data_IF_886171101411
#
_entry.id   IF_886171101411
#
_cell.length_a   1.000
_cell.length_b   1.000
_cell.length_c   1.000
_cell.angle_alpha   90.00
_cell.angle_beta   90.00
_cell.angle_gamma   90.00
#
_symmetry.space_group_name_H-M   'P 1'
#
loop_
_entity.id
_entity.type
_entity.pdbx_description
1 polymer ?
#
# COMPACT_ATOMS: atom_id res chain seq x y z
N UNK A 1 14.60 -17.30 4.32
CA UNK A 1 14.94 -15.77 4.22
C UNK A 1 14.11 -14.64 5.30
N UNK A 2 15.14 -14.72 6.42
CA UNK A 2 14.53 -13.44 7.63
C UNK A 2 14.35 -12.27 7.11
N UNK A 3 13.17 -11.89 6.72
CA UNK A 3 12.91 -10.81 6.33
C UNK A 3 12.16 -9.60 6.93
N UNK A 4 12.96 -8.26 6.97
CA UNK A 4 12.48 -7.23 8.07
C UNK A 4 11.15 -6.37 7.12
N UNK A 5 10.13 -6.52 7.79
CA UNK A 5 8.95 -5.35 7.27
C UNK A 5 8.94 -4.01 8.01
N UNK A 6 9.41 -3.20 7.25
CA UNK A 6 9.67 -1.79 8.15
C UNK A 6 8.68 -0.38 8.07
N UNK A 7 7.69 -0.49 8.61
CA UNK A 7 6.59 0.52 8.42
C UNK A 7 6.82 1.77 8.65
N UNK A 8 6.65 2.46 7.87
CA UNK A 8 6.01 4.03 7.61
C UNK A 8 4.94 4.17 7.74
N UNK A 9 4.40 5.05 8.85
CA UNK A 9 3.05 5.24 9.63
C UNK A 9 2.89 3.78 10.67
N UNK A 10 4.03 2.91 10.99
CA UNK A 10 3.96 1.80 11.99
C UNK A 10 2.80 2.14 13.27
N UNK A 11 1.98 2.65 13.67
CA UNK A 11 1.43 2.70 14.59
C UNK A 11 -0.23 3.53 14.15
N UNK A 12 -0.32 3.30 12.73
CA UNK A 12 -1.85 3.82 12.09
C UNK A 12 -2.48 1.93 12.08
N UNK A 13 -3.67 2.32 11.74
CA UNK A 13 -5.11 1.41 11.85
C UNK A 13 -4.49 0.03 11.04
N UNK A 14 -3.60 0.22 9.47
CA UNK A 14 -3.47 -0.99 8.55
C UNK A 14 -1.94 -1.72 9.64
N UNK A 15 -1.18 -0.18 10.08
CA UNK A 15 -0.05 -1.08 9.99
C UNK A 15 0.04 -1.97 11.38
N UNK A 16 -0.51 -2.03 12.56
CA UNK A 16 -0.78 -2.22 13.85
C UNK A 16 -1.65 -3.90 13.34
N UNK A 17 -2.27 -3.35 12.64
CA UNK A 17 -3.27 -4.71 11.88
C UNK A 17 -2.59 -5.84 11.45
N UNK A 18 -1.53 -5.35 10.60
CA UNK A 18 -0.75 -6.06 9.96
C UNK A 18 0.04 -6.64 10.66
N UNK A 19 0.95 -5.78 11.84
CA UNK A 19 1.73 -6.55 13.37
C UNK A 19 0.57 -7.73 14.38
N UNK A 20 -0.48 -7.72 14.20
CA UNK A 20 -1.13 -8.63 15.09
C UNK A 20 -1.58 -9.68 14.03
N UNK A 21 -1.97 -9.68 13.15
CA UNK A 21 -2.10 -10.67 11.80
C UNK A 21 -0.78 -11.48 11.68
N UNK A 22 0.21 -10.79 11.33
CA UNK A 22 1.10 -11.60 11.25
C UNK A 22 1.81 -12.16 12.40
N UNK A 23 1.69 -11.64 13.54
CA UNK A 23 1.80 -12.49 14.95
C UNK A 23 1.00 -13.45 14.83
N UNK A 24 -0.29 -14.06 15.22
CA UNK A 24 -1.70 -14.32 14.96
C UNK A 24 -1.23 -15.64 14.04
N UNK A 25 -0.84 -15.72 12.76
CA UNK A 25 -0.07 -16.46 11.68
C UNK A 25 0.67 -17.33 12.08
N UNK A 26 1.85 -16.49 12.70
CA UNK A 26 2.96 -17.15 13.54
C UNK A 26 2.80 -18.44 14.56
N UNK A 27 1.94 -17.63 15.61
CA UNK A 27 0.98 -18.40 16.05
C UNK A 27 0.29 -19.31 16.38
N UNK A 28 -0.07 -19.82 14.93
CA UNK A 28 -1.21 -20.42 14.37
C UNK A 28 -2.53 -20.21 15.13
N UNK A 29 -3.28 -19.01 15.84
CA UNK A 29 -3.91 -18.32 16.21
C UNK A 29 -5.24 -18.05 15.11
N UNK A 30 -5.18 -17.90 13.96
CA UNK A 30 -6.18 -17.79 12.82
C UNK A 30 -5.66 -18.59 11.68
N UNK A 31 -6.77 -18.56 10.43
CA UNK A 31 -6.02 -18.75 9.22
C UNK A 31 -5.61 -18.06 8.28
N UNK A 32 -5.30 -18.28 7.11
CA UNK A 32 -3.98 -17.23 6.45
C UNK A 32 -5.53 -16.88 5.46
N UNK A 33 -6.47 -16.35 6.11
CA UNK A 33 -7.77 -15.86 5.27
C UNK A 33 -7.50 -14.14 5.19
N UNK A 34 -7.59 -14.02 3.51
CA UNK A 34 -6.90 -12.39 3.03
C UNK A 34 -5.69 -12.65 2.32
N UNK A 35 -4.49 -13.74 2.96
CA UNK A 35 -3.74 -13.54 2.29
C UNK A 35 -3.68 -14.70 0.98
N UNK A 36 -3.59 -13.40 -0.33
CA UNK A 36 -3.65 -13.80 -1.27
C UNK A 36 -2.04 -14.87 -1.79
N UNK A 37 -0.84 -14.44 -1.23
CA UNK A 37 0.04 -15.79 -1.41
C UNK A 37 -0.20 -16.85 -0.86
N UNK A 38 -1.16 -17.20 -0.23
CA UNK A 38 -1.38 -18.35 0.32
C UNK A 38 -2.27 -19.39 -0.74
N UNK A 39 -3.00 -18.69 -1.16
CA UNK A 39 -3.62 -19.49 -2.84
C UNK A 39 -2.69 -20.30 -3.44
N UNK A 40 -3.16 -21.74 -3.78
CA UNK A 40 -2.56 -22.55 -4.17
C UNK A 40 -1.56 -22.49 -5.41
N UNK A 41 -1.56 -21.25 -6.45
CA UNK A 41 -0.79 -20.88 -7.68
C UNK A 41 0.32 -19.81 -7.45
N UNK A 42 -0.09 -19.52 -5.88
CA UNK A 42 0.95 -18.16 -5.37
C UNK A 42 2.05 -19.07 -4.41
N UNK A 43 1.61 -19.86 -3.54
CA UNK A 43 1.82 -20.01 -2.23
C UNK A 43 3.37 -21.28 -2.59
N UNK A 44 4.15 -21.07 -2.15
CA UNK A 44 5.42 -21.74 -2.68
C UNK A 44 6.56 -21.14 -1.58
N UNK A 45 7.79 -21.89 -2.02
CA UNK A 45 8.80 -22.05 -0.76
C UNK A 45 10.20 -20.53 -1.08
N UNK A 46 9.68 -19.91 -2.51
CA UNK A 46 10.36 -18.87 -2.54
C UNK A 46 9.91 -17.39 -1.70
N UNK A 47 8.52 -17.76 -1.00
CA UNK A 47 8.18 -16.37 0.02
C UNK A 47 8.42 -16.69 1.36
N UNK A 48 8.68 -16.00 1.71
CA UNK A 48 9.22 -15.92 3.11
C UNK A 48 8.18 -16.58 4.35
N UNK A 49 8.29 -17.66 5.16
CA UNK A 49 7.60 -17.77 5.94
C UNK A 49 6.72 -16.56 7.32
N UNK A 50 5.51 -17.43 7.89
CA UNK A 50 5.22 -16.23 8.85
C UNK A 50 5.88 -15.83 10.28
N UNK A 51 6.57 -16.88 10.23
CA UNK A 51 8.10 -16.96 11.26
C UNK A 51 8.86 -16.29 10.76
N UNK A 52 9.35 -16.23 9.51
CA UNK A 52 10.51 -15.45 9.23
C UNK A 52 10.26 -14.06 9.05
N UNK A 53 9.11 -13.34 9.37
CA UNK A 53 8.73 -12.26 9.44
C UNK A 53 9.08 -11.04 10.82
N UNK A 54 9.95 -10.27 10.31
CA UNK A 54 10.47 -9.11 11.72
C UNK A 54 9.59 -7.81 11.53
N UNK A 55 8.96 -7.25 12.15
CA UNK A 55 8.53 -5.56 12.09
C UNK A 55 9.59 -4.97 13.22
N UNK A 56 9.64 -3.59 12.02
CA UNK A 56 9.97 -2.38 12.53
C UNK A 56 9.51 -1.00 12.07
N UNK A 57 9.67 -0.17 12.23
CA UNK A 57 9.18 1.13 11.53
C UNK A 57 9.34 2.63 12.24
N UNK A 58 9.06 3.40 11.49
CA UNK A 58 8.96 4.78 11.74
C UNK A 58 7.31 5.51 12.02
N UNK A 59 7.40 6.28 13.21
CA UNK A 59 5.94 6.93 13.49
C UNK A 59 5.99 7.92 14.33
N UNK A 60 5.20 9.32 13.25
CA UNK A 60 5.15 10.76 14.08
C UNK A 60 4.52 10.65 15.56
N UNK A 61 3.41 9.54 15.48
CA UNK A 61 3.07 9.09 16.74
C UNK A 61 3.49 8.77 17.67
N UNK A 62 3.10 8.56 19.23
CA UNK A 62 3.93 7.84 20.04
C UNK A 62 2.97 7.00 20.96
N UNK A 63 2.06 6.91 20.59
CA UNK A 63 1.13 5.92 20.98
C UNK A 63 1.85 4.48 21.10
N UNK A 64 1.47 3.75 21.94
CA UNK A 64 2.37 2.43 22.16
C UNK A 64 1.51 1.62 21.30
N UNK A 65 1.83 0.47 20.56
CA UNK A 65 1.53 -0.82 19.88
C UNK A 65 0.56 -1.24 20.29
N UNK A 66 0.59 -2.00 21.93
CA UNK A 66 -0.26 -2.21 22.32
C UNK A 66 -1.67 -1.56 22.71
N UNK A 67 -1.60 -0.37 23.03
CA UNK A 67 -2.91 0.71 22.96
C UNK A 67 -3.74 0.58 22.01
N UNK A 68 -2.72 0.89 21.02
CA UNK A 68 -3.28 1.25 19.50
C UNK A 68 -4.28 -0.25 19.25
N UNK A 69 -3.64 -1.36 19.27
CA UNK A 69 -4.23 -2.28 19.33
C UNK A 69 -5.51 -2.72 20.00
N UNK A 70 -5.36 -2.31 21.69
CA UNK A 70 -6.73 -2.27 22.13
C UNK A 70 -7.63 -1.49 21.51
N UNK A 71 -7.66 0.06 21.23
CA UNK A 71 -8.64 0.70 20.34
C UNK A 71 -8.98 0.22 19.29
N UNK A 72 -7.91 -0.68 18.78
CA UNK A 72 -8.62 -1.35 17.12
C UNK A 72 -9.39 -2.42 17.75
N UNK A 73 -9.13 -3.17 18.78
CA UNK A 73 -10.33 -4.00 19.11
C UNK A 73 -11.48 -3.69 19.74
N UNK A 74 -11.53 -2.80 20.51
CA UNK A 74 -12.52 -2.21 20.48
C UNK A 74 -13.50 -1.60 20.10
N UNK A 75 -12.99 -0.64 18.84
CA UNK A 75 -13.79 -0.74 17.72
C UNK A 75 -14.49 -1.61 16.73
N UNK A 76 -13.81 -3.10 17.18
CA UNK A 76 -14.14 -4.28 16.15
C UNK A 76 -13.01 -4.43 14.87
N UNK A 77 -12.11 -3.91 14.67
CA UNK A 77 -11.45 -4.09 13.56
C UNK A 77 -10.43 -5.58 13.94
N UNK A 78 -10.18 -5.35 15.25
CA UNK A 78 -9.17 -7.05 15.56
C UNK A 78 -10.24 -7.61 16.56
N UNK A 79 -9.73 -8.88 16.55
CA UNK A 79 -10.43 -10.05 17.63
C UNK A 79 -9.85 -9.84 18.87
N UNK A 80 -10.47 -9.05 20.04
CA UNK A 80 -9.70 -8.65 21.51
C UNK A 80 -9.19 -9.84 22.29
N UNK A 81 -9.35 -11.01 22.07
CA UNK A 81 -8.66 -12.12 22.44
C UNK A 81 -7.43 -12.58 21.72
N UNK A 82 -6.91 -11.84 20.63
CA UNK A 82 -5.89 -11.67 19.94
C UNK A 82 -4.85 -10.68 20.16
N UNK A 83 -5.29 -9.38 20.64
CA UNK A 83 -4.60 -8.94 21.18
C UNK A 83 -3.63 -8.96 22.76
N UNK A 84 -4.64 -9.47 23.43
CA UNK A 84 -4.61 -10.33 24.81
C UNK A 84 -3.34 -11.69 24.78
N UNK A 85 -3.63 -12.22 23.48
CA UNK A 85 -2.97 -12.66 23.42
C UNK A 85 -1.75 -13.13 22.62
N UNK A 86 -1.21 -12.30 22.16
CA UNK A 86 -0.06 -11.39 21.38
C UNK A 86 0.92 -10.38 22.29
N UNK A 87 -0.18 -9.85 23.62
CA UNK A 87 1.04 -8.95 24.04
C UNK A 87 2.11 -8.34 24.11
N UNK A 88 3.07 -10.21 24.55
CA UNK A 88 4.64 -10.13 24.29
C UNK A 88 5.10 -10.09 22.72
N UNK A 89 4.52 -10.46 22.01
CA UNK A 89 4.64 -10.12 20.78
C UNK A 89 4.75 -8.76 20.17
N UNK A 90 3.65 -7.81 20.55
CA UNK A 90 3.68 -6.78 20.46
C UNK A 90 4.74 -5.83 21.14
N UNK A 91 4.54 -5.99 22.11
CA UNK A 91 5.57 -5.62 23.17
C UNK A 91 7.33 -5.78 22.34
N UNK A 92 7.27 -6.79 22.06
CA UNK A 92 8.84 -6.82 21.24
C UNK A 92 8.82 -5.95 19.73
N UNK A 93 7.75 -5.88 19.05
CA UNK A 93 7.61 -4.86 17.96
C UNK A 93 8.19 -3.42 18.36
N UNK A 94 7.54 -3.02 19.51
CA UNK A 94 7.46 -1.82 19.95
C UNK A 94 8.84 -1.49 20.26
N UNK A 95 10.14 -2.26 20.48
CA UNK A 95 11.05 -1.94 20.56
C UNK A 95 11.99 -1.64 19.08
N UNK A 96 11.41 -2.49 18.68
CA UNK A 96 12.07 -1.66 16.80
C UNK A 96 11.13 -0.71 16.31
N UNK A 97 10.02 -0.12 17.08
CA UNK A 97 9.33 0.69 16.83
C UNK A 97 10.62 2.51 17.11
N UNK A 98 10.22 3.57 15.98
CA UNK A 98 11.71 4.65 16.26
C UNK A 98 11.02 6.19 15.93
N UNK A 99 10.77 6.89 16.28
CA UNK A 99 10.05 8.21 16.28
C UNK A 99 10.82 8.04 14.77
N UNK A 100 10.03 9.07 14.00
CA UNK A 100 10.21 9.62 12.69
C UNK A 100 11.68 10.88 12.81
N UNK A 101 12.80 10.27 12.00
CA UNK A 101 13.40 11.50 12.74
C UNK A 101 13.68 12.90 12.12
N UNK A 102 14.16 13.64 12.38
CA UNK A 102 14.35 15.06 11.59
C UNK A 102 15.80 15.39 11.78
N UNK A 103 16.12 15.97 10.50
CA UNK A 103 18.20 16.84 10.46
C UNK A 103 17.15 18.34 10.28
N UNK A 104 18.79 18.95 9.56
CA UNK A 104 18.72 20.05 9.82
C UNK A 104 18.42 20.12 8.04
N UNK A 105 18.69 19.33 7.17
CA UNK A 105 18.66 18.85 5.52
C UNK A 105 17.70 17.68 5.46
N UNK A 106 17.30 17.26 4.36
CA UNK A 106 16.60 16.27 3.73
C UNK A 106 17.32 15.32 4.07
N UNK A 107 18.64 16.05 3.38
CA UNK A 107 20.30 14.73 3.04
C UNK A 107 20.42 14.21 4.88
N UNK A 108 20.19 15.03 5.73
CA UNK A 108 20.47 14.91 7.04
C UNK A 108 19.38 13.77 7.51
N UNK A 109 17.90 14.04 7.47
CA UNK A 109 16.98 13.34 7.74
C UNK A 109 17.05 11.81 7.45
N UNK A 110 17.11 11.67 5.92
CA UNK A 110 17.12 10.58 4.86
C UNK A 110 18.38 9.15 5.41
N UNK A 111 19.69 10.56 5.54
CA UNK A 111 20.40 9.59 6.22
C UNK A 111 19.78 8.66 7.87
N UNK A 112 19.70 9.47 8.74
CA UNK A 112 19.03 8.93 9.81
C UNK A 112 17.88 7.80 9.71
N UNK A 113 17.23 7.96 8.80
CA UNK A 113 16.19 7.01 8.68
C UNK A 113 17.13 5.66 8.32
N UNK A 114 18.00 5.88 6.82
CA UNK A 114 19.00 4.74 6.07
C UNK A 114 19.62 4.19 7.24
N UNK A 115 19.93 4.66 8.19
CA UNK A 115 21.33 4.09 9.88
C UNK A 115 20.21 3.50 10.59
N UNK A 116 18.92 3.76 10.85
CA UNK A 116 17.65 3.19 11.35
C UNK A 116 17.14 2.20 10.32
N UNK A 117 17.20 1.73 9.49
CA UNK A 117 16.89 0.44 8.14
C UNK A 117 18.01 -0.63 8.71
N UNK A 118 19.32 0.19 8.68
CA UNK A 118 20.60 -0.97 8.82
C UNK A 118 21.06 -1.12 9.84
N UNK A 119 20.87 -0.75 10.60
CA UNK A 119 20.96 -0.98 12.56
C UNK A 119 19.64 -2.38 12.33
N UNK A 120 18.59 -2.39 11.90
CA UNK A 120 17.43 -2.96 12.08
C UNK A 120 17.89 -4.25 11.77
N UNK A 121 18.27 -4.65 10.16
CA UNK A 121 18.42 -5.49 9.32
C UNK A 121 19.81 -6.19 10.23
N UNK A 122 21.07 -5.07 10.80
CA UNK A 122 22.49 -5.76 11.65
C UNK A 122 21.88 -6.50 12.87
N UNK A 123 21.18 -5.64 13.42
CA UNK A 123 21.08 -6.16 14.54
C UNK A 123 19.60 -8.04 15.00
N UNK A 124 18.73 -8.07 13.82
CA UNK A 124 17.54 -8.47 13.47
C UNK A 124 18.50 -9.74 12.56
N UNK A 125 20.00 -10.02 12.04
CA UNK A 125 20.28 -11.09 10.83
C UNK A 125 19.67 -11.10 10.09
N UNK A 126 18.98 -9.48 9.10
CA UNK A 126 17.50 -9.96 8.38
C UNK A 126 18.60 -10.55 6.94
N UNK A 127 17.98 -11.28 6.11
CA UNK A 127 18.24 -10.87 4.48
C UNK A 127 17.67 -10.10 3.42
N UNK A 128 16.75 -9.65 3.61
CA UNK A 128 16.00 -8.58 3.34
C UNK A 128 15.13 -7.68 3.97
N UNK A 129 15.43 -6.31 3.71
CA UNK A 129 14.30 -5.43 4.75
C UNK A 129 13.78 -4.80 3.28
N UNK A 130 11.99 -4.76 3.47
CA UNK A 130 10.70 -4.26 2.93
C UNK A 130 10.27 -2.77 3.87
N UNK A 131 10.80 -1.82 3.13
CA UNK A 131 9.88 -0.78 3.80
C UNK A 131 8.58 -0.53 2.84
N UNK A 132 7.55 -0.21 3.63
CA UNK A 132 6.04 -0.33 3.29
C UNK A 132 5.61 1.43 4.20
N UNK A 133 5.27 1.84 2.80
CA UNK A 133 4.42 3.21 3.38
C UNK A 133 2.79 2.63 3.54
N UNK A 134 2.28 2.91 4.54
CA UNK A 134 1.10 2.86 5.17
C UNK A 134 0.98 4.46 6.12
N UNK A 135 1.28 5.25 5.93
CA UNK A 135 1.34 6.89 6.57
C UNK A 135 0.09 7.11 5.92
N UNK A 136 -0.52 8.20 6.27
CA UNK A 136 -1.20 9.33 5.93
C UNK A 136 -0.90 9.69 4.71
N UNK A 137 -2.24 9.85 3.54
CA UNK A 137 -2.01 10.15 2.18
C UNK A 137 -1.26 12.04 2.66
N UNK A 138 -0.76 12.10 1.00
CA UNK A 138 0.20 13.68 0.96
C UNK A 138 -0.54 14.05 -0.05
N UNK A 139 -0.59 15.04 -0.05
CA UNK A 139 -1.21 16.26 -1.55
C UNK A 139 0.20 15.59 -2.50
N UNK A 140 -0.16 15.70 -3.89
CA UNK A 140 0.65 15.65 -4.77
C UNK A 140 2.23 16.49 -4.86
N UNK A 141 3.35 16.35 -4.84
CA UNK A 141 4.90 16.56 -4.53
C UNK A 141 4.81 18.07 -6.00
N UNK A 142 4.72 19.09 -5.02
CA UNK A 142 5.32 20.41 -5.87
C UNK A 142 6.59 20.57 -6.71
N UNK A 143 6.32 20.70 -8.00
CA UNK A 143 7.30 20.48 -9.16
C UNK A 143 8.56 21.18 -8.96
N UNK A 144 9.86 20.18 -9.19
CA UNK A 144 11.11 20.66 -8.53
C UNK A 144 12.22 20.06 -9.86
N UNK A 145 13.15 21.55 -10.18
CA UNK A 145 14.01 20.31 -11.45
C UNK A 145 14.85 18.99 -10.81
N UNK A 146 14.89 19.41 -9.43
CA UNK A 146 15.63 18.02 -8.94
C UNK A 146 14.65 16.62 -8.60
N UNK A 147 13.35 16.71 -9.31
CA UNK A 147 12.56 15.74 -9.52
C UNK A 147 13.63 14.82 -10.38
N UNK A 148 14.03 15.45 -11.51
CA UNK A 148 14.51 14.96 -12.94
C UNK A 148 15.37 13.91 -13.01
N UNK A 149 16.87 13.94 -12.12
CA UNK A 149 17.71 13.23 -11.87
C UNK A 149 18.09 13.40 -10.84
N UNK A 150 19.26 12.38 -10.12
CA UNK A 150 19.18 11.95 -9.30
C UNK A 150 21.03 12.72 -8.91
N UNK A 151 21.42 13.29 -9.69
CA UNK A 151 22.68 13.93 -9.00
C UNK A 151 21.94 15.59 -8.42
N UNK A 152 21.08 16.35 -9.38
CA UNK A 152 20.44 17.37 -8.89
C UNK A 152 19.69 16.92 -7.69
N UNK A 153 18.94 15.76 -7.31
CA UNK A 153 18.29 15.59 -5.95
C UNK A 153 19.18 15.26 -5.11
N UNK A 154 20.69 14.48 -5.01
CA UNK A 154 21.40 15.05 -4.12
C UNK A 154 22.16 16.12 -3.86
N UNK A 155 21.82 16.72 -4.48
CA UNK A 155 22.93 18.39 -4.40
C UNK A 155 21.41 18.94 -3.80
N UNK A 156 20.27 19.18 -4.19
CA UNK A 156 19.08 19.75 -3.81
C UNK A 156 18.71 19.47 -2.20
N UNK A 157 18.91 18.00 -1.79
CA UNK A 157 18.79 17.84 -0.58
C UNK A 157 19.55 18.24 1.00
N UNK A 158 20.94 18.64 0.00
CA UNK A 158 21.92 18.96 0.76
C UNK A 158 21.16 20.69 1.49
N UNK A 159 20.70 21.01 0.88
CA UNK A 159 19.82 22.47 1.23
C UNK A 159 18.80 22.89 2.04
N UNK A 160 18.83 23.86 2.80
CA UNK A 160 17.95 23.93 3.44
C UNK A 160 16.45 23.75 2.98
N UNK A 161 16.02 24.33 1.95
CA UNK A 161 14.73 24.00 1.11
C UNK A 161 14.22 22.52 1.31
N UNK A 162 12.66 22.19 1.72
CA UNK A 162 12.25 21.28 1.11
C UNK A 162 12.51 21.02 -0.09
N UNK A 163 12.73 19.74 -1.11
CA UNK A 163 12.48 19.24 -2.05
C UNK A 163 11.76 17.65 -2.76
N UNK A 164 11.62 17.39 -1.33
CA UNK A 164 10.99 15.86 -1.23
C UNK A 164 9.73 16.11 -0.37
N UNK A 165 8.44 15.34 -0.79
CA UNK A 165 7.98 15.12 0.47
C UNK A 165 7.82 13.95 1.12
N UNK A 166 7.60 13.60 1.78
CA UNK A 166 7.66 12.56 3.28
C UNK A 166 8.03 11.25 2.84
N UNK A 167 6.75 10.89 1.52
CA UNK A 167 6.98 9.81 1.28
C UNK A 167 7.83 9.34 0.54
N UNK A 168 8.38 10.24 -0.43
CA UNK A 168 9.36 10.26 -1.42
C UNK A 168 10.79 10.12 -0.72
N UNK A 169 10.95 10.74 0.75
CA UNK A 169 12.26 10.80 1.21
C UNK A 169 11.98 9.67 1.81
N UNK A 170 11.50 9.14 2.55
CA UNK A 170 11.48 7.72 2.68
C UNK A 170 11.80 6.58 1.89
N UNK A 171 11.37 6.72 0.58
CA UNK A 171 11.37 5.80 -0.66
C UNK A 171 12.99 6.17 -0.80
N UNK A 172 13.63 7.34 -0.89
CA UNK A 172 15.08 7.88 -1.17
C UNK A 172 15.99 7.07 0.13
N UNK A 173 15.61 7.26 1.46
CA UNK A 173 16.39 6.75 2.25
C UNK A 173 16.50 5.26 2.06
N UNK A 174 15.40 3.89 1.91
CA UNK A 174 15.40 3.16 1.77
C UNK A 174 16.21 2.49 0.47
N UNK A 175 15.85 3.10 -0.50
CA UNK A 175 16.92 2.69 -1.26
C UNK A 175 18.61 3.27 -1.42
N UNK A 176 18.53 4.39 -0.43
CA UNK A 176 20.38 4.50 0.06
C UNK A 176 20.51 3.52 0.71
N UNK A 177 19.39 2.46 1.86
CA UNK A 177 20.27 1.98 2.51
C UNK A 177 20.01 0.60 1.62
N UNK A 178 19.93 0.36 0.79
CA UNK A 178 19.48 -0.56 -0.21
C UNK A 178 18.21 -2.24 -0.10
N UNK A 179 17.26 -1.24 0.89
CA UNK A 179 16.08 -1.52 0.65
C UNK A 179 15.29 -1.31 -0.10
N UNK A 180 14.18 -2.22 0.11
CA UNK A 180 13.26 -2.49 -1.50
C UNK A 180 12.14 -1.75 -0.72
N UNK A 181 10.88 -1.46 -1.26
CA UNK A 181 10.11 0.06 -1.10
C UNK A 181 8.86 -0.48 -1.63
N UNK A 182 7.45 -0.30 -1.10
CA UNK A 182 6.18 -0.31 -1.03
C UNK A 182 5.46 0.98 -0.89
N UNK A 183 4.96 1.22 -1.84
CA UNK A 183 3.78 2.43 -1.63
C UNK A 183 2.35 2.00 -1.77
N UNK A 184 1.91 1.75 -0.34
CA UNK A 184 0.42 1.22 0.17
C UNK A 184 -0.44 2.48 -0.05
N UNK A 185 0.21 3.72 -0.82
CA UNK A 185 -1.05 5.07 -0.28
C UNK A 185 -0.97 5.71 -1.81
N UNK A 186 -1.52 6.68 -2.18
CA UNK A 186 -1.70 7.38 -3.14
C UNK A 186 -0.57 8.54 -3.35
N UNK A 187 0.45 8.48 -2.51
CA UNK A 187 1.05 9.88 -2.38
C UNK A 187 2.75 9.48 -3.23
N UNK A 188 3.15 10.70 -3.07
CA UNK A 188 4.25 10.65 -4.25
C UNK A 188 5.82 9.56 -4.38
N UNK A 189 5.48 8.45 -3.04
CA UNK A 189 6.52 8.01 -3.06
C UNK A 189 7.45 7.66 -3.53
N UNK A 190 8.27 6.52 -4.35
CA UNK A 190 9.16 5.83 -5.51
C UNK A 190 8.81 6.70 -7.11
N UNK A 191 7.70 7.55 -7.55
CA UNK A 191 7.15 7.76 -8.31
C UNK A 191 7.98 8.96 -9.43
N UNK A 192 8.99 9.53 -8.53
CA UNK A 192 9.58 10.59 -9.31
C UNK A 192 11.11 10.23 -10.06
N UNK A 193 11.30 10.25 -11.38
CA UNK A 193 12.76 9.85 -12.51
C UNK A 193 13.63 9.38 -11.32
N UNK A 194 14.33 10.54 -10.92
CA UNK A 194 15.70 10.64 -9.91
C UNK A 194 15.44 9.70 -8.83
N UNK A 195 14.04 9.17 -8.41
CA UNK A 195 14.19 8.02 -7.48
C UNK A 195 13.96 6.80 -8.46
N UNK A 196 13.77 6.99 -9.35
CA UNK A 196 14.30 5.38 -10.50
C UNK A 196 15.25 5.44 -10.90
N UNK A 197 16.05 6.82 -11.01
CA UNK A 197 17.60 6.39 -11.21
C UNK A 197 18.06 5.37 -9.69
N UNK A 198 17.85 6.29 -8.61
CA UNK A 198 18.30 5.84 -7.51
C UNK A 198 18.32 4.09 -6.97
N UNK A 199 17.07 4.12 -7.56
CA UNK A 199 17.00 2.07 -6.90
C UNK A 199 17.30 1.36 -8.36
N UNK A 200 17.50 1.69 -10.18
CA UNK A 200 18.01 1.48 -10.64
C UNK A 200 20.33 1.03 -9.86
N UNK A 201 20.38 2.24 -9.64
CA UNK A 201 21.59 2.53 -9.24
C UNK A 201 22.06 1.67 -8.12
N UNK A 202 21.04 1.18 -6.96
CA UNK A 202 20.89 0.29 -5.76
C UNK A 202 20.47 -1.24 -6.04
N UNK A 203 20.21 -1.00 -7.14
CA UNK A 203 19.65 -2.76 -7.78
C UNK A 203 18.54 -3.01 -6.93
N UNK A 204 17.61 -2.12 -6.20
CA UNK A 204 16.51 -2.58 -5.41
C UNK A 204 15.11 -2.68 -6.24
N UNK A 205 14.35 -3.04 -6.02
CA UNK A 205 13.04 -3.41 -6.33
C UNK A 205 11.96 -2.64 -5.77
N UNK A 206 11.12 -1.90 -6.58
CA UNK A 206 9.88 -1.14 -5.38
C UNK A 206 8.79 -1.24 -6.09
N UNK A 207 7.18 -1.34 -5.56
CA UNK A 207 6.26 -1.35 -6.13
C UNK A 207 5.20 0.09 -5.19
N UNK A 208 4.25 -0.30 -5.94
CA UNK A 208 2.77 0.80 -5.78
C UNK A 208 2.19 1.28 -6.86
N UNK A 209 1.25 2.21 -6.95
CA UNK A 209 0.37 2.59 -5.60
C UNK A 209 -0.54 2.64 -4.88
N UNK A 210 -1.33 3.13 -4.01
CA UNK A 210 -2.59 3.08 -3.29
C UNK A 210 -2.87 1.51 -3.32
N UNK A 211 -2.99 0.71 -2.16
CA UNK A 211 -3.50 -0.26 -2.11
C UNK A 211 -5.29 -0.86 -2.58
N UNK A 212 -5.76 -1.31 -3.11
CA UNK A 212 -7.04 -1.73 -3.86
C UNK A 212 -7.67 -3.06 -2.95
N UNK A 213 -8.37 -2.46 -2.08
CA UNK A 213 -9.01 -3.58 -1.05
C UNK A 213 -10.64 -3.11 -0.70
N UNK A 214 -11.02 -2.20 -0.96
CA UNK A 214 -12.68 -2.36 -1.35
C UNK A 214 -13.20 -2.01 -2.62
N UNK A 215 -13.92 -0.97 -3.05
CA UNK A 215 -15.12 -0.08 -3.98
C UNK A 215 -14.06 -0.62 -5.34
N UNK A 216 -12.73 -0.19 -5.10
CA UNK A 216 -12.04 -0.60 -6.60
C UNK A 216 -11.60 -1.32 -6.95
N UNK A 217 -11.62 -2.56 -5.67
CA UNK A 217 -11.67 -3.86 -6.44
C UNK A 217 -12.82 -4.33 -6.94
N UNK A 218 -14.03 -4.04 -6.46
CA UNK A 218 -15.37 -4.34 -7.58
C UNK A 218 -15.13 -3.63 -8.78
N UNK A 219 -15.19 -2.46 -8.85
CA UNK A 219 -14.86 -1.95 -10.17
C UNK A 219 -13.82 -2.63 -11.47
N UNK A 220 -12.95 -2.64 -10.54
CA UNK A 220 -12.07 -3.55 -11.36
C UNK A 220 -12.02 -5.02 -11.93
N UNK A 221 -13.23 -5.57 -11.44
CA UNK A 221 -14.12 -6.78 -11.98
C UNK A 221 -14.99 -6.86 -12.99
N UNK A 222 -15.68 -5.61 -12.26
CA UNK A 222 -17.67 -5.26 -13.12
C UNK A 222 -17.19 -4.02 -14.62
N UNK A 223 -15.86 -3.20 -14.39
CA UNK A 223 -15.68 -2.57 -15.74
C UNK A 223 -15.44 -3.32 -16.95
N UNK A 224 -14.56 -4.22 -16.77
CA UNK A 224 -14.17 -5.40 -17.88
C UNK A 224 -15.46 -6.05 -18.19
N UNK A 225 -16.37 -6.21 -17.05
CA UNK A 225 -17.35 -7.41 -17.56
C UNK A 225 -18.32 -6.40 -18.41
N UNK A 226 -18.75 -5.22 -18.59
CA UNK A 226 -19.71 -4.62 -19.44
C UNK A 226 -18.82 -4.49 -20.65
N UNK A 227 -17.70 -4.09 -20.46
CA UNK A 227 -16.39 -4.02 -22.04
C UNK A 227 -16.34 -5.12 -22.74
N UNK A 228 -16.23 -6.63 -22.30
CA UNK A 228 -16.03 -7.66 -22.81
C UNK A 228 -18.00 -8.24 -23.35
N UNK A 229 -18.84 -7.62 -22.73
CA UNK A 229 -20.21 -8.63 -23.27
C UNK A 229 -20.70 -7.23 -24.19
N UNK A 230 -20.37 -6.25 -24.16
CA UNK A 230 -20.14 -5.21 -25.88
C UNK A 230 -21.45 -4.17 -25.35
N UNK A 231 -21.41 -4.05 -23.64
CA UNK A 231 -22.30 -3.12 -22.70
C UNK A 231 -21.44 -1.75 -22.31
N UNK A 232 -22.20 -1.07 -23.25
CA UNK A 232 -21.86 1.07 -23.28
C UNK A 232 -22.31 1.27 -21.67
N UNK A 233 -20.97 1.52 -20.63
CA UNK A 233 -21.45 1.77 -19.74
C UNK A 233 -21.47 3.83 -20.18
N UNK A 234 -22.48 4.05 -19.60
CA UNK A 234 -23.24 5.57 -19.72
C UNK A 234 -22.61 6.52 -18.60
N UNK A 235 -23.22 6.05 -17.88
CA UNK A 235 -22.63 7.10 -16.37
C UNK A 235 -22.15 5.74 -15.00
N UNK A 236 -21.06 6.18 -14.35
CA UNK A 236 -20.61 5.84 -13.32
C UNK A 236 -20.84 6.20 -11.97
N UNK A 237 -21.56 7.00 -11.17
CA UNK A 237 -21.67 7.60 -10.12
C UNK A 237 -21.13 6.98 -8.72
N UNK A 238 -20.01 7.35 -7.85
CA UNK A 238 -20.18 6.79 -6.08
C UNK A 238 -19.80 7.43 -4.89
N UNK A 239 -20.64 6.60 -4.15
CA UNK A 239 -20.22 7.69 -2.68
C UNK A 239 -19.57 6.21 -1.79
N UNK A 240 -18.85 7.08 -1.21
CA UNK A 240 -17.59 6.61 -0.20
C UNK A 240 -18.01 6.97 1.33
N UNK A 241 -18.82 6.94 2.39
CA UNK A 241 -18.25 6.97 3.74
C UNK A 241 -17.20 6.32 4.29
N UNK A 242 -16.45 7.14 4.88
CA UNK A 242 -15.05 7.03 5.49
C UNK A 242 -14.83 7.14 6.97
N UNK A 243 -14.59 6.72 7.85
CA UNK A 243 -14.17 7.14 9.47
C UNK A 243 -12.78 6.93 9.73
N UNK A 244 -12.29 7.46 10.77
CA UNK A 244 -11.04 6.61 11.30
C UNK A 244 -9.93 7.96 10.92
N UNK A 245 -8.71 7.58 10.79
CA UNK A 245 -7.62 8.59 10.45
C UNK A 245 -7.38 8.78 8.88
N UNK A 246 -7.89 7.74 8.28
CA UNK A 246 -8.21 7.83 6.53
C UNK A 246 -8.84 8.94 6.76
N UNK A 247 -10.11 8.35 6.68
CA UNK A 247 -11.11 9.27 6.39
C UNK A 247 -11.20 11.15 6.86
N UNK A 248 -10.56 11.62 7.95
CA UNK A 248 -10.61 12.16 8.75
C UNK A 248 -9.22 13.32 7.97
N UNK A 249 -8.32 12.67 6.98
CA UNK A 249 -7.18 12.96 6.58
C UNK A 249 -7.90 13.56 5.17
N UNK A 250 -8.84 12.52 4.12
CA UNK A 250 -9.21 12.86 3.31
C UNK A 250 -10.52 14.03 3.66
N UNK A 251 -10.63 14.61 4.79
CA UNK A 251 -11.36 15.90 4.57
C UNK A 251 -10.66 17.04 3.76
N UNK A 252 -9.25 17.25 4.07
CA UNK A 252 -8.62 18.10 2.69
C UNK A 252 -8.96 18.00 1.71
N UNK A 253 -9.24 19.05 0.67
CA UNK A 253 -9.61 18.63 -0.50
C UNK A 253 -8.37 18.10 -1.48
N UNK A 254 -7.16 18.69 -1.07
CA UNK A 254 -6.40 18.19 -1.92
C UNK A 254 -5.58 16.23 -2.12
N UNK A 255 -6.06 15.89 -0.57
CA UNK A 255 -5.84 14.51 -0.58
C UNK A 255 -7.29 13.46 -0.94
N UNK A 256 -8.38 14.09 -1.04
CA UNK A 256 -9.73 14.19 -1.57
C UNK A 256 -9.31 13.64 -2.98
N UNK A 257 -9.02 14.91 -3.58
CA UNK A 257 -8.44 14.85 -5.22
C UNK A 257 -7.50 13.86 -5.84
N UNK A 258 -6.40 13.89 -4.49
CA UNK A 258 -5.67 12.54 -5.53
C UNK A 258 -6.36 11.51 -5.47
N UNK A 259 -7.39 10.82 -4.42
CA UNK A 259 -7.74 9.75 -4.36
C UNK A 259 -9.39 9.61 -5.43
N UNK A 260 -9.90 10.55 -5.81
CA UNK A 260 -10.35 10.73 -6.52
C UNK A 260 -10.37 10.18 -8.04
N UNK A 261 -9.25 10.65 -8.10
CA UNK A 261 -8.64 10.96 -9.56
C UNK A 261 -8.12 9.30 -9.57
N UNK A 262 -7.44 8.70 -8.68
CA UNK A 262 -7.08 7.17 -9.02
C UNK A 262 -8.40 6.45 -9.11
N UNK A 263 -9.42 6.72 -8.56
CA UNK A 263 -10.55 5.76 -8.95
C UNK A 263 -11.27 5.81 -9.96
N UNK A 264 -10.89 6.73 -10.50
CA UNK A 264 -11.34 7.19 -12.03
C UNK A 264 -11.02 6.76 -13.00
N UNK A 265 -9.60 6.80 -12.87
CA UNK A 265 -8.68 6.36 -14.05
C UNK A 265 -9.02 4.60 -14.21
N UNK A 266 -8.90 3.97 -13.32
CA UNK A 266 -9.44 2.50 -13.68
C UNK A 266 -10.64 2.15 -14.32
N UNK A 267 -11.37 3.21 -14.13
CA UNK A 267 -12.98 3.27 -15.27
C UNK A 267 -12.38 3.40 -16.70
N UNK A 268 -11.71 4.42 -17.33
CA UNK A 268 -10.75 4.98 -18.14
C UNK A 268 -10.29 3.40 -18.63
N UNK A 269 -9.44 2.78 -18.17
CA UNK A 269 -8.20 2.19 -18.69
C UNK A 269 -9.25 0.65 -19.12
N UNK A 270 -10.07 0.31 -18.26
CA UNK A 270 -10.80 -0.16 -18.22
C UNK A 270 -12.17 -0.72 -19.50
N UNK A 271 -12.69 0.76 -19.67
CA UNK A 271 -13.59 0.21 -20.78
C UNK A 271 -13.00 0.97 -22.13
N UNK A 272 -11.68 1.74 -22.11
CA UNK A 272 -11.17 2.30 -23.19
C UNK A 272 -11.86 3.86 -23.20
N UNK A 273 -12.52 4.51 -22.41
CA UNK A 273 -13.02 5.30 -22.43
C UNK A 273 -13.48 5.88 -20.99
N UNK A 274 -13.82 7.25 -20.97
CA UNK A 274 -14.53 7.81 -19.59
C UNK A 274 -15.78 7.87 -19.69
N UNK A 275 -16.59 6.88 -18.79
CA UNK A 275 -18.27 7.24 -18.34
C UNK A 275 -18.05 8.46 -17.64
N UNK A 276 -19.25 9.09 -18.05
CA UNK A 276 -20.21 9.92 -17.21
C UNK A 276 -20.37 10.03 -15.90
N UNK A 277 -20.15 10.88 -14.78
CA UNK A 277 -20.04 10.64 -13.43
C UNK A 277 -18.98 11.01 -12.16
N UNK A 278 -19.12 10.79 -11.17
CA UNK A 278 -17.95 11.34 -10.17
C UNK A 278 -17.87 10.41 -8.83
N UNK A 279 -16.78 10.10 -8.09
CA UNK A 279 -16.94 9.65 -7.23
C UNK A 279 -16.74 10.87 -6.23
N UNK A 280 -17.01 10.71 -4.97
CA UNK A 280 -17.43 11.54 -3.74
C UNK A 280 -17.02 10.90 -2.47
N UNK A 281 -15.83 11.25 -1.88
CA UNK A 281 -16.21 10.97 -0.37
C UNK A 281 -16.15 11.72 0.53
N UNK A 282 -16.98 11.21 1.76
CA UNK A 282 -16.76 11.90 2.83
C UNK A 282 -17.17 11.49 4.17
N UNK A 283 -16.70 12.41 4.90
CA UNK A 283 -16.16 12.18 7.00
C UNK A 283 -17.17 11.79 7.25
N UNK A 284 -17.35 10.64 8.10
CA UNK A 284 -18.35 9.92 8.86
C UNK A 284 -17.32 9.26 10.11
N UNK A 285 -17.67 10.35 11.44
CA UNK A 285 -16.43 10.08 12.25
C UNK A 285 -17.06 8.41 13.00
N UNK A 286 -18.50 8.21 12.77
CA UNK A 286 -18.94 7.14 14.04
C UNK A 286 -19.05 6.30 13.26
N UNK A 287 -18.59 6.00 12.00
CA UNK A 287 -18.20 4.28 11.11
C UNK A 287 -17.12 3.98 11.44
N UNK A 288 -15.67 4.97 11.87
CA UNK A 288 -14.24 4.57 12.10
C UNK A 288 -13.94 4.07 11.06
N UNK A 289 -12.94 2.08 11.16
CA UNK A 289 -12.37 1.65 10.24
C UNK A 289 -13.24 1.03 9.15
N UNK A 290 -14.93 1.22 9.66
CA UNK A 290 -15.84 0.02 8.69
C UNK A 290 -16.38 1.37 7.50
N UNK A 291 -15.59 0.99 6.49
CA UNK A 291 -16.36 2.10 4.99
C UNK A 291 -17.42 1.08 4.63
N UNK A 292 -18.49 2.40 4.12
CA UNK A 292 -19.55 1.98 3.82
C UNK A 292 -18.90 2.71 1.96
N UNK A 293 -19.47 2.26 1.28
CA UNK A 293 -19.64 2.77 -0.28
C UNK A 293 -20.91 2.01 -1.44
N UNK A 294 -21.03 2.89 -2.16
CA UNK A 294 -22.39 3.22 -3.28
C UNK A 294 -21.75 3.34 -4.68
N UNK A 295 -22.00 2.74 -5.48
CA UNK A 295 -22.04 2.62 -6.93
C UNK A 295 -23.49 2.62 -7.34
N UNK A 296 -23.85 3.73 -8.44
CA UNK A 296 -24.68 3.69 -9.35
C UNK A 296 -24.34 3.62 -11.10
N UNK A 297 -24.58 2.63 -11.63
CA UNK A 297 -24.38 2.71 -13.23
C UNK A 297 -25.03 2.26 -13.75
N UNK A 298 -25.03 3.22 -14.72
CA UNK A 298 -26.56 2.75 -16.22
C UNK A 298 -25.14 2.80 -17.04
N UNK A 299 -25.99 1.49 -18.13
CA UNK A 299 -25.00 1.23 -19.47
C UNK A 299 -26.31 1.19 -20.31
N UNK A 300 -26.47 0.96 -21.46
CA UNK A 300 -26.71 0.19 -22.77
C UNK A 300 -26.46 -1.19 -23.00
N UNK A 301 -27.62 -1.41 -23.50
CA UNK A 301 -27.30 -3.12 -23.93
C UNK A 301 -27.93 -3.35 -25.61
N UNK A 302 -28.95 -4.16 -25.77
CA UNK A 302 -29.16 -4.38 -27.20
C UNK A 302 -30.48 -3.61 -27.55
N UNK A 303 -30.18 -3.23 -28.80
CA UNK A 303 -30.98 -2.01 -29.61
C UNK A 303 -30.94 -0.51 -28.86
N UNK A 304 -30.02 -0.10 -28.14
CA UNK A 304 -29.67 0.95 -27.21
C UNK A 304 -30.78 0.73 -26.00
N UNK A 305 -31.33 -0.35 -25.43
CA UNK A 305 -32.15 -0.39 -23.82
C UNK A 305 -31.57 -0.16 -22.90
N UNK A 306 -31.55 1.04 -22.15
CA UNK A 306 -31.19 1.51 -21.40
C UNK A 306 -31.50 0.63 -19.45
N UNK A 307 -30.10 0.41 -18.68
CA UNK A 307 -30.33 -0.20 -17.92
C UNK A 307 -29.52 -0.10 -16.77
N UNK A 308 -29.49 0.06 -15.39
CA UNK A 308 -28.56 0.23 -14.62
C UNK A 308 -28.31 -0.72 -13.32
N UNK A 309 -27.22 -0.61 -12.46
CA UNK A 309 -26.26 -1.81 -11.76
C UNK A 309 -26.27 -1.41 -10.24
N UNK A 310 -26.54 -1.49 -9.28
CA UNK A 310 -26.16 -0.51 -8.04
C UNK A 310 -25.33 -2.16 -7.23
N UNK A 311 -24.33 -1.60 -6.43
CA UNK A 311 -24.08 -2.47 -5.40
C UNK A 311 -23.65 -1.59 -4.23
N UNK A 312 -23.97 -2.06 -2.90
CA UNK A 312 -23.19 -1.63 -1.58
C UNK A 312 -21.77 -2.27 -1.16
N UNK A 313 -21.25 -1.51 -0.52
CA UNK A 313 -19.62 -2.48 -0.12
C UNK A 313 -19.59 -1.85 1.54
N UNK A 314 -20.15 -2.75 2.26
CA UNK A 314 -19.56 -2.45 3.38
C UNK A 314 -18.85 -3.49 4.30
N UNK A 315 -17.12 -2.56 4.66
CA UNK A 315 -15.88 -3.51 4.66
C UNK A 315 -15.14 -2.74 5.75
N UNK A 316 -14.34 -3.30 6.07
CA UNK A 316 -13.25 -3.27 7.31
C UNK A 316 -12.10 -2.50 6.49
N UNK A 317 -11.25 -1.44 6.32
CA UNK A 317 -10.40 -1.30 5.34
C UNK A 317 -8.77 -1.58 5.83
N UNK A 318 -9.01 -1.86 7.36
CA UNK A 318 -7.47 -2.29 8.04
C UNK A 318 -7.46 -4.04 7.62
N UNK A 319 -8.69 -4.04 7.86
CA UNK A 319 -8.59 -5.49 7.69
C UNK A 319 -8.53 -5.87 6.33
N UNK A 320 -9.10 -5.69 5.40
CA UNK A 320 -8.63 -5.28 3.87
C UNK A 320 -7.57 -5.27 3.49
N UNK A 321 -6.58 -4.27 4.06
CA UNK A 321 -5.40 -3.82 4.01
C UNK A 321 -4.46 -4.94 4.38
N UNK A 322 -4.20 -4.94 5.73
CA UNK A 322 -3.70 -5.95 6.37
C UNK A 322 -2.66 -7.11 5.46
N UNK A 323 -3.61 -8.32 5.33
CA UNK A 323 -3.15 -9.20 4.32
C UNK A 323 -2.34 -8.95 3.08
N UNK A 324 -2.66 -7.91 2.48
CA UNK A 324 -2.20 -7.46 1.16
C UNK A 324 -0.95 -6.88 1.60
N UNK A 325 -0.61 -6.42 2.62
CA UNK A 325 0.72 -5.43 3.49
C UNK A 325 1.68 -6.70 3.37
N UNK A 326 0.98 -7.81 4.41
CA UNK A 326 2.09 -8.70 4.28
C UNK A 326 2.69 -9.67 2.89
N UNK A 327 1.50 -9.99 2.16
CA UNK A 327 1.74 -10.49 1.02
C UNK A 327 2.67 -9.57 0.26
N UNK A 328 2.60 -8.30 0.07
CA UNK A 328 3.24 -7.66 -1.09
C UNK A 328 4.47 -7.39 -0.66
N UNK A 329 4.97 -7.31 1.25
CA UNK A 329 5.72 -7.85 1.88
C UNK A 329 6.57 -8.86 0.98
N UNK A 330 6.55 -10.31 1.55
CA UNK A 330 6.92 -11.48 0.93
C UNK A 330 7.31 -11.62 -0.43
N UNK A 331 6.12 -10.94 -1.11
CA UNK A 331 6.49 -11.28 -2.57
C UNK A 331 7.65 -9.91 -3.25
N UNK A 332 7.64 -8.81 -2.93
CA UNK A 332 8.88 -7.79 -2.54
C UNK A 332 10.14 -8.98 -2.30
N UNK A 333 10.47 -8.79 -0.96
CA UNK A 333 11.45 -9.83 -0.90
C UNK A 333 11.75 -11.07 -1.76
N UNK A 334 11.21 -11.62 -2.03
CA UNK A 334 11.09 -12.70 -2.98
C UNK A 334 11.89 -12.21 -4.02
N UNK A 335 11.57 -11.56 -4.45
CA UNK A 335 11.74 -11.11 -6.06
C UNK A 335 13.32 -10.41 -5.69
N UNK A 336 13.42 -9.49 -5.14
CA UNK A 336 14.73 -8.85 -4.62
C UNK A 336 15.49 -9.81 -4.16
N UNK A 337 15.57 -11.15 -4.12
CA UNK A 337 16.50 -12.08 -3.66
C UNK A 337 16.23 -12.79 -5.00
N UNK A 338 15.67 -12.83 -5.80
CA UNK A 338 15.82 -13.60 -7.40
C UNK A 338 16.60 -12.43 -7.95
N UNK A 339 17.16 -10.88 -7.54
CA UNK A 339 17.76 -10.19 -8.08
C UNK A 339 16.77 -8.99 -9.30
N UNK A 340 15.47 -9.65 -8.90
CA UNK A 340 14.72 -8.44 -9.97
C UNK A 340 14.91 -6.68 -8.87
N UNK A 341 15.04 -5.76 -9.93
CA UNK A 341 15.10 -4.58 -9.64
C UNK A 341 14.36 -3.42 -10.28
N UNK A 342 14.29 -2.52 -9.51
CA UNK A 342 13.38 -1.11 -10.46
C UNK A 342 11.79 -1.83 -10.13
N UNK A 343 10.66 -1.26 -11.07
CA UNK A 343 9.64 -1.39 -11.14
C UNK A 343 8.90 -2.72 -10.88
N UNK A 344 8.39 -3.42 -9.89
CA UNK A 344 7.47 -4.37 -9.77
C UNK A 344 5.95 -4.38 -10.24
N UNK A 345 6.14 -3.74 -11.69
CA UNK A 345 4.65 -3.68 -12.25
C UNK A 345 3.49 -4.89 -12.38
N UNK A 346 4.61 -6.46 -12.12
CA UNK A 346 3.66 -7.44 -12.12
C UNK A 346 2.81 -7.57 -10.76
N UNK A 347 2.90 -6.65 -9.53
CA UNK A 347 2.42 -7.15 -8.56
C UNK A 347 0.67 -5.19 -9.21
N UNK A 348 0.81 -5.35 -9.99
CA UNK A 348 -0.31 -4.11 -9.96
C UNK A 348 -1.70 -4.88 -9.74
N UNK A 349 -2.10 -6.13 -9.31
CA UNK A 349 -2.97 -6.65 -8.52
C UNK A 349 -3.72 -6.16 -7.34
N UNK A 350 -2.19 -5.83 -6.31
CA UNK A 350 -2.69 -5.30 -4.97
C UNK A 350 -2.96 -4.06 -5.29
N UNK A 351 -3.05 -2.62 -6.22
CA UNK A 351 -2.45 -1.52 -6.25
C UNK A 351 -3.78 -1.18 -7.06
N UNK A 352 -4.48 0.48 -6.99
CA UNK A 352 -5.15 1.00 -7.73
C UNK A 352 -4.42 1.89 -8.86
N UNK A 353 -3.38 2.42 -8.51
CA UNK A 353 -2.73 3.18 -9.72
C UNK A 353 -1.54 2.33 -9.88
N UNK A 354 -0.79 0.91 -10.29
CA UNK A 354 0.10 0.35 -10.29
C UNK A 354 1.38 1.13 -11.37
N UNK A 355 2.47 0.70 -10.59
CA UNK A 355 3.56 1.27 -11.25
C UNK A 355 3.75 0.55 -12.96
N UNK A 356 3.74 1.12 -13.76
CA UNK A 356 3.92 0.55 -15.44
C UNK A 356 2.65 0.79 -16.21
N UNK A 357 2.95 0.19 -17.53
CA UNK A 357 1.91 0.13 -18.20
C UNK A 357 0.62 -1.18 -18.49
N UNK A 358 0.88 -1.66 -17.06
CA UNK A 358 0.14 -3.05 -16.98
C UNK A 358 -1.49 -3.03 -16.89
N UNK A 359 -2.19 -4.19 -17.19
CA UNK A 359 -3.72 -4.16 -17.18
C UNK A 359 -4.29 -3.65 -16.12
N UNK A 360 -5.15 -3.24 -16.72
CA UNK A 360 -6.41 -2.58 -14.99
C UNK A 360 -7.08 -3.76 -14.78
N UNK A 361 -7.56 -4.62 -15.29
CA UNK A 361 -8.63 -5.48 -15.31
C UNK A 361 -8.28 -6.82 -14.23
N UNK A 362 -8.71 -6.67 -13.02
CA UNK A 362 -8.78 -8.14 -11.72
C UNK A 362 -8.06 -9.31 -11.96
N UNK A 363 -8.22 -9.97 -13.50
CA UNK A 363 -8.48 -11.22 -14.02
C UNK A 363 -7.36 -10.96 -14.79
N UNK A 364 -6.61 -9.86 -15.55
CA UNK A 364 -5.92 -10.40 -16.03
C UNK A 364 -4.26 -9.51 -15.44
N UNK A 365 -4.61 -9.29 -14.06
CA UNK A 365 -3.27 -8.89 -13.36
C UNK A 365 -3.72 -10.35 -12.39
N UNK A 366 -4.06 -10.69 -12.68
CA UNK A 366 -4.04 -12.15 -11.30
C UNK A 366 -3.35 -13.03 -12.25
N UNK A 367 -3.32 -13.42 -13.75
CA UNK A 367 -2.66 -13.92 -14.26
C UNK A 367 -1.36 -13.61 -14.16
N UNK A 368 -0.70 -12.03 -14.85
CA UNK A 368 0.37 -11.48 -14.38
C UNK A 368 0.87 -11.96 -13.32
N UNK A 369 0.14 -11.62 -12.00
CA UNK A 369 0.97 -11.73 -10.52
C UNK A 369 1.06 -13.62 -10.61
N UNK A 370 0.10 -14.64 -10.80
CA UNK A 370 0.77 -15.91 -10.56
C UNK A 370 1.73 -16.24 -11.95
N UNK A 371 1.86 -16.08 -12.95
CA UNK A 371 3.26 -15.99 -13.52
C UNK A 371 4.59 -15.12 -13.49
N UNK A 372 4.56 -14.43 -12.79
CA UNK A 372 5.64 -13.59 -12.14
C UNK A 372 6.03 -15.00 -10.26
N UNK A 373 5.02 -14.85 -9.89
CA UNK A 373 5.38 -15.58 -8.80
C UNK A 373 5.96 -17.05 -8.82
N UNK A 374 5.71 -17.78 -10.20
CA UNK A 374 6.05 -19.21 -10.74
C UNK A 374 7.38 -18.57 -11.07
N UNK A 375 7.85 -17.62 -11.39
CA UNK A 375 9.35 -17.09 -11.70
C UNK A 375 10.45 -16.46 -11.03
N UNK A 376 9.93 -16.92 -9.29
CA UNK A 376 10.53 -16.38 -8.51
C UNK A 376 11.02 -17.93 -7.36
N UNK A 377 10.07 -18.97 -8.05
CA UNK A 377 10.73 -20.25 -7.50
C UNK A 377 11.88 -20.88 -8.75
N UNK A 378 12.06 -20.23 -9.57
CA UNK A 378 13.63 -20.64 -10.69
C UNK A 378 14.81 -19.60 -9.96
#
# INVERSE_FOLDING_TARGET
MRTGIWLIGARGSVAVTSIVGAAALRARLVAPTGCVTELPQLRGPALPGWSELVFGGHDIVTTPVLKKADALAAAGVLPGRLVVALADELAAVEQELRPLPAGDTQAATARRISADLRGFRDRNALDRVVVVNVSTTEPAAAPHPAHAGLAELTAALAGPAPVLPPSALAAYAAFTAGCSFIDFTPSTGARLPALAELARARAVPYAGNDGKTGETLVKSVLAPMFALRNLRVRSWSGLNLLGGGDGANLADPAANAAKVSSKQRVLGDALGYQPEGTSRIDYVAEIGDFKTAWDLITFEGFLGTGMRMEFSWHGCDSALAAPLVLDLARLTAAAHRAGRSGPLAELGFFFKDPLGDGPSALAEQWATLAAFTAGLAS
#
